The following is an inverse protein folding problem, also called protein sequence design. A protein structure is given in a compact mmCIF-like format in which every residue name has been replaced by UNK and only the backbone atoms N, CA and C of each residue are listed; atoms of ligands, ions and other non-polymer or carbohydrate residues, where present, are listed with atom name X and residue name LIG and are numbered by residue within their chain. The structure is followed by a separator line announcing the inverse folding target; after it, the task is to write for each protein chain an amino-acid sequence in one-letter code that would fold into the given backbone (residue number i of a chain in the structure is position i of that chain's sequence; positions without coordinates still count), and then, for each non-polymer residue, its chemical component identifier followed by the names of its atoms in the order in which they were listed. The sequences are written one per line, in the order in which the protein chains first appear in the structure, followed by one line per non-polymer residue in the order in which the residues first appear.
data_IF_693623501140
#
_entry.id   IF_693623501140
#
_cell.length_a   1.000
_cell.length_b   1.000
_cell.length_c   1.000
_cell.angle_alpha   90.00
_cell.angle_beta   90.00
_cell.angle_gamma   90.00
#
_symmetry.space_group_name_H-M   'P 1'
#
loop_
_entity.id
_entity.type
_entity.pdbx_description
1 polymer ?
#
# COMPACT_ATOMS: atom_id res chain seq x y z
N UNK A 1 6.15 2.91 -17.80
CA UNK A 1 5.36 4.17 -17.06
C UNK A 1 6.27 5.14 -17.18
N UNK A 2 6.24 6.38 -17.07
CA UNK A 2 7.14 7.53 -16.72
C UNK A 2 6.98 8.14 -15.59
N UNK A 3 8.22 8.25 -14.75
CA UNK A 3 8.61 8.64 -13.31
C UNK A 3 7.15 9.71 -12.75
N UNK A 4 7.17 10.53 -13.46
CA UNK A 4 6.10 11.71 -13.03
C UNK A 4 4.72 10.95 -13.19
N UNK A 5 4.51 10.40 -14.24
CA UNK A 5 3.13 9.47 -14.11
C UNK A 5 2.98 8.65 -13.06
N UNK A 6 3.92 7.89 -12.83
CA UNK A 6 3.74 6.74 -11.48
C UNK A 6 3.32 7.32 -10.41
N UNK A 7 4.21 9.12 -10.16
CA UNK A 7 4.20 9.90 -8.82
C UNK A 7 2.53 9.99 -8.43
N UNK A 8 2.26 10.77 -9.80
CA UNK A 8 1.05 11.37 -9.97
C UNK A 8 -0.20 10.44 -9.79
N UNK A 9 0.01 9.44 -10.17
CA UNK A 9 -1.20 8.09 -10.51
C UNK A 9 -1.28 7.11 -8.62
N UNK A 10 -0.11 7.10 -8.52
CA UNK A 10 0.22 6.33 -7.60
C UNK A 10 -0.72 7.63 -5.85
N UNK A 11 -0.25 8.64 -5.98
CA UNK A 11 -0.85 9.64 -5.26
C UNK A 11 -2.44 10.26 -5.02
N UNK A 12 -2.66 10.13 -6.61
CA UNK A 12 -4.25 10.53 -7.13
C UNK A 12 -4.65 8.82 -6.45
N UNK A 13 -4.35 7.87 -6.56
CA UNK A 13 -4.74 6.25 -6.32
C UNK A 13 -5.10 6.36 -4.90
N UNK A 14 -3.94 6.60 -4.02
CA UNK A 14 -3.91 6.79 -2.66
C UNK A 14 -5.08 7.56 -2.23
N UNK A 15 -4.95 8.88 -2.51
CA UNK A 15 -6.10 9.83 -2.08
C UNK A 15 -7.34 9.27 -2.28
N UNK A 16 -7.86 8.90 -3.33
CA UNK A 16 -9.26 8.71 -3.98
C UNK A 16 -9.59 7.25 -3.36
N UNK A 17 -8.67 6.40 -2.68
CA UNK A 17 -9.05 5.26 -2.20
C UNK A 17 -9.62 6.05 -0.88
N UNK A 18 -8.27 6.36 0.06
CA UNK A 18 -8.55 7.06 1.17
C UNK A 18 -9.97 7.94 1.55
N UNK A 19 -10.42 8.72 0.47
CA UNK A 19 -11.71 10.00 0.52
C UNK A 19 -12.86 9.09 0.40
N UNK A 20 -12.63 7.35 -1.04
CA UNK A 20 -14.05 7.22 -0.72
C UNK A 20 -13.85 5.90 0.24
N UNK A 21 -13.04 5.63 1.08
CA UNK A 21 -13.26 5.08 2.56
C UNK A 21 -13.51 5.56 4.05
N UNK A 22 -13.24 7.13 3.15
CA UNK A 22 -13.69 8.33 4.29
C UNK A 22 -15.23 8.73 4.25
N UNK A 23 -15.64 8.41 3.33
CA UNK A 23 -17.26 8.46 2.84
C UNK A 23 -18.60 7.35 3.07
N UNK A 24 -17.26 6.28 3.64
CA UNK A 24 -18.58 5.03 3.34
C UNK A 24 -18.36 4.28 2.54
N UNK A 25 -18.07 4.69 1.36
CA UNK A 25 -18.15 3.94 0.10
C UNK A 25 -17.19 2.93 -0.09
N UNK A 26 -16.67 2.28 0.90
CA UNK A 26 -15.61 0.98 1.18
C UNK A 26 -15.82 0.34 -0.24
N UNK A 27 -16.64 -0.41 -0.79
CA UNK A 27 -17.10 -1.39 -1.76
C UNK A 27 -16.35 -0.68 -2.97
N UNK A 28 -16.34 0.68 -3.21
CA UNK A 28 -15.74 1.64 -4.37
C UNK A 28 -14.51 2.25 -4.11
N UNK A 29 -13.55 2.17 -2.85
CA UNK A 29 -12.47 2.37 -2.49
C UNK A 29 -11.51 2.06 -2.99
N UNK A 30 -11.56 0.99 -3.19
CA UNK A 30 -10.66 -0.29 -4.51
C UNK A 30 -10.48 0.13 -5.63
N UNK A 31 -11.26 1.17 -6.43
CA UNK A 31 -10.98 1.41 -7.48
C UNK A 31 -9.97 2.35 -8.01
N UNK A 32 -9.61 3.29 -7.33
CA UNK A 32 -9.02 4.09 -7.65
C UNK A 32 -7.00 3.53 -7.77
N UNK A 33 -7.02 2.61 -6.88
CA UNK A 33 -5.59 2.25 -6.72
C UNK A 33 -5.67 0.43 -7.79
N UNK A 34 -6.45 0.50 -8.27
CA UNK A 34 -6.85 -0.43 -9.16
C UNK A 34 -6.55 -0.12 -10.48
N UNK A 35 -7.07 1.02 -10.58
CA UNK A 35 -7.30 1.85 -12.05
C UNK A 35 -5.22 2.47 -12.39
N UNK A 36 -5.09 2.26 -11.38
CA UNK A 36 -2.93 2.11 -10.99
C UNK A 36 -2.88 1.85 -11.84
N UNK A 37 -2.79 0.23 -11.31
CA UNK A 37 -2.68 -1.29 -11.53
C UNK A 37 -2.78 -1.40 -12.97
N UNK A 38 -4.02 -1.21 -13.38
CA UNK A 38 -4.44 -1.29 -14.88
C UNK A 38 -3.43 -0.51 -15.81
N UNK A 39 -3.85 0.96 -15.36
CA UNK A 39 -2.77 2.00 -16.04
C UNK A 39 -1.28 1.62 -16.65
N UNK A 40 -0.87 0.91 -15.05
CA UNK A 40 0.78 0.61 -15.04
C UNK A 40 1.05 -1.07 -15.82
N UNK A 41 0.07 -1.51 -15.61
CA UNK A 41 0.21 -2.51 -16.77
C UNK A 41 -0.29 -2.56 -18.14
N UNK A 42 -0.86 -1.30 -18.54
CA UNK A 42 -0.76 -0.92 -20.16
C UNK A 42 0.00 -0.58 -20.63
N UNK A 43 0.72 0.58 -19.71
CA UNK A 43 1.96 1.56 -20.03
C UNK A 43 3.33 0.44 -20.05
N UNK A 44 3.14 -0.66 -19.12
CA UNK A 44 4.48 -1.67 -19.22
C UNK A 44 4.84 -2.57 -19.90
N UNK A 45 3.60 -2.77 -20.83
CA UNK A 45 3.38 -4.09 -21.52
C UNK A 45 2.98 -5.17 -20.69
N UNK A 46 2.59 -5.34 -19.62
CA UNK A 46 1.97 -6.29 -18.93
C UNK A 46 2.66 -7.91 -19.01
N UNK A 47 4.13 -7.64 -18.22
CA UNK A 47 5.26 -8.24 -17.83
C UNK A 47 5.11 -9.63 -17.19
N UNK A 48 5.47 -10.32 -17.19
CA UNK A 48 5.24 -11.84 -15.98
C UNK A 48 5.72 -11.14 -14.89
N UNK A 49 6.33 -10.60 -14.70
CA UNK A 49 7.51 -10.09 -14.03
C UNK A 49 6.35 -8.53 -12.99
N UNK A 50 6.38 -7.81 -13.54
CA UNK A 50 5.48 -7.13 -13.28
C UNK A 50 4.07 -7.83 -12.79
N UNK A 51 3.50 -8.45 -13.14
CA UNK A 51 2.17 -9.32 -12.51
C UNK A 51 2.69 -9.90 -11.55
N UNK A 52 4.05 -10.37 -11.52
CA UNK A 52 4.11 -11.61 -9.94
C UNK A 52 4.09 -10.74 -9.16
N UNK A 53 4.85 -9.46 -9.23
CA UNK A 53 5.23 -8.20 -8.14
C UNK A 53 4.47 -7.66 -7.49
N UNK A 54 2.86 -7.49 -8.54
CA UNK A 54 1.46 -6.94 -8.08
C UNK A 54 1.37 -8.26 -7.31
N UNK A 55 0.96 -9.22 -7.41
CA UNK A 55 0.38 -10.40 -6.60
C UNK A 55 0.92 -10.54 -5.28
N UNK A 56 2.47 -10.65 -5.34
CA UNK A 56 3.54 -11.11 -4.28
C UNK A 56 2.98 -9.42 -3.56
N UNK A 57 2.83 -8.35 -3.79
CA UNK A 57 2.45 -6.92 -3.09
C UNK A 57 0.61 -7.34 -2.51
N UNK A 58 0.22 -7.70 -3.21
CA UNK A 58 -1.50 -7.67 -2.80
C UNK A 58 -1.21 -8.94 -1.86
N UNK A 59 -0.68 -9.75 -2.20
CA UNK A 59 -0.50 -11.37 -0.95
C UNK A 59 0.12 -10.85 0.82
N UNK A 60 0.99 -9.94 0.48
CA UNK A 60 1.76 -9.10 1.45
C UNK A 60 0.91 -8.55 2.15
N UNK A 61 0.50 -7.35 1.34
CA UNK A 61 -0.29 -6.22 2.33
C UNK A 61 -1.93 -7.25 2.80
N UNK A 62 -2.02 -7.80 2.24
CA UNK A 62 -3.31 -8.65 2.41
C UNK A 62 -2.71 -9.28 4.12
N UNK A 63 -1.89 -10.09 4.28
CA UNK A 63 -1.30 -10.33 5.32
C UNK A 63 -0.95 -9.67 6.12
N UNK A 64 -0.26 -8.75 5.93
CA UNK A 64 0.27 -7.24 6.77
C UNK A 64 -0.70 -6.45 7.83
N UNK A 65 -2.01 -6.20 6.66
CA UNK A 65 -3.15 -5.51 6.71
C UNK A 65 -4.06 -6.38 8.04
N UNK A 66 -4.82 -7.46 7.75
CA UNK A 66 -4.80 -8.53 8.51
C UNK A 66 -4.38 -8.68 9.62
N UNK A 67 -2.97 -8.66 9.62
CA UNK A 67 -2.43 -8.63 11.35
C UNK A 67 -2.55 -7.80 11.66
N UNK A 68 -2.26 -6.41 11.26
CA UNK A 68 -2.49 -4.77 12.10
C UNK A 68 -4.11 -5.16 12.65
N UNK A 69 -5.21 -5.47 11.79
CA UNK A 69 -6.52 -5.56 12.02
C UNK A 69 -6.52 -6.57 13.35
N UNK A 70 -6.35 -7.39 13.16
CA UNK A 70 -6.20 -8.48 14.23
C UNK A 70 -5.60 -7.98 15.49
N UNK A 71 -4.44 -7.27 15.85
CA UNK A 71 -3.69 -6.59 16.34
C UNK A 71 -4.15 -5.08 17.16
N UNK A 72 -5.59 -5.09 16.58
CA UNK A 72 -6.37 -3.51 16.78
C UNK A 72 -5.48 -2.07 16.40
N UNK A 73 -4.78 -2.39 15.50
CA UNK A 73 -3.78 -1.21 15.09
C UNK A 73 -4.27 -0.52 14.40
N UNK A 74 -5.58 -0.97 13.44
CA UNK A 74 -5.95 -0.04 12.70
C UNK A 74 -7.82 -0.57 13.00
N UNK A 75 -8.13 0.22 12.66
CA UNK A 75 -10.06 -0.02 12.87
C UNK A 75 -10.98 0.41 12.33
N UNK A 76 -11.70 -0.12 11.13
CA UNK A 76 -12.89 0.53 9.31
C UNK A 76 -13.80 0.84 10.84
N UNK A 77 -14.34 2.15 10.31
CA UNK A 77 -15.73 2.31 10.45
C UNK A 77 -16.92 1.77 9.78
N UNK A 78 -16.61 1.39 8.88
CA UNK A 78 -17.32 0.68 7.90
C UNK A 78 -17.56 -0.59 7.89
N UNK A 79 -16.37 -0.99 8.86
CA UNK A 79 -16.44 -2.47 8.92
C UNK A 79 -15.12 -3.51 8.01
N UNK A 80 -14.89 -4.35 8.49
CA UNK A 80 -13.82 -4.96 7.86
C UNK A 80 -14.79 -5.90 6.83
N UNK A 81 -14.33 -6.42 6.14
CA UNK A 81 -15.41 -7.71 5.56
C UNK A 81 -14.90 -8.64 6.20
N UNK A 82 -16.01 -9.41 6.42
CA UNK A 82 -16.75 -10.09 7.25
C UNK A 82 -15.98 -10.27 9.07
N UNK A 83 -15.63 -8.87 9.24
CA UNK A 83 -14.94 -8.49 10.70
C UNK A 83 -13.70 -9.38 10.87
N UNK A 84 -13.36 -9.74 9.53
CA UNK A 84 -11.73 -10.42 9.99
C UNK A 84 -11.01 -10.30 8.87
N UNK A 85 -11.16 -9.66 7.44
CA UNK A 85 -10.29 -9.31 6.88
C UNK A 85 -10.52 -7.86 6.39
N UNK A 86 -9.15 -7.45 5.93
CA UNK A 86 -9.28 -5.57 6.16
C UNK A 86 -9.93 -5.07 4.74
N UNK A 87 -10.38 -4.29 4.24
CA UNK A 87 -11.01 -3.67 3.07
C UNK A 87 -9.49 -3.39 2.03
N UNK A 88 -10.67 -4.37 0.79
CA UNK A 88 -10.07 -4.47 -0.53
C UNK A 88 -9.26 -3.13 -0.91
N UNK A 89 -9.64 -1.95 -0.62
CA UNK A 89 -8.80 -0.84 -1.01
C UNK A 89 -7.46 -0.87 -0.41
N UNK A 90 -7.02 -1.43 0.37
CA UNK A 90 -5.56 -1.57 1.12
C UNK A 90 -4.56 -2.88 0.25
N UNK A 91 -5.65 -3.76 -0.26
CA UNK A 91 -4.74 -4.38 -0.75
C UNK A 91 -4.63 -4.05 -2.12
N UNK A 92 -5.47 -3.59 -2.95
CA UNK A 92 -5.23 -3.04 -4.10
C UNK A 92 -4.02 -1.69 -4.27
N UNK A 93 -3.83 -0.82 -2.83
CA UNK A 93 -2.87 0.33 -2.55
C UNK A 93 -1.79 -0.51 -2.32
N UNK A 94 -1.51 -1.68 -1.69
CA UNK A 94 -0.23 -2.44 -1.81
C UNK A 94 0.07 -2.71 -3.16
N UNK A 95 -0.89 -3.53 -3.96
CA UNK A 95 -0.60 -3.50 -5.02
C UNK A 95 -0.17 -2.15 -6.41
N UNK A 96 -0.85 -1.30 -5.68
CA UNK A 96 -0.41 -0.36 -6.70
C UNK A 96 1.05 0.43 -6.05
N UNK A 97 1.44 0.73 -5.03
CA UNK A 97 2.72 0.73 -4.23
C UNK A 97 3.77 -0.11 -4.79
N UNK A 98 3.51 -1.56 -5.27
CA UNK A 98 4.48 -2.05 -6.32
C UNK A 98 4.77 -1.63 -7.27
N UNK A 99 4.02 -0.76 -8.20
CA UNK A 99 4.32 -0.07 -9.24
C UNK A 99 5.20 0.44 -9.24
N UNK A 100 5.58 1.52 -7.83
CA UNK A 100 6.85 2.02 -8.25
C UNK A 100 8.03 2.10 -7.99
N UNK A 101 8.08 0.85 -7.45
CA UNK A 101 9.58 -0.11 -7.67
C UNK A 101 9.67 -0.52 -8.49
N UNK A 102 8.93 -0.46 -9.85
CA UNK A 102 9.68 -0.46 -11.02
C UNK A 102 9.90 0.77 -11.67
N UNK A 103 9.31 2.04 -11.06
CA UNK A 103 9.56 3.14 -11.89
C UNK A 103 10.12 4.37 -10.85
N UNK A 104 9.11 5.33 -10.23
CA UNK A 104 9.60 6.29 -8.86
C UNK A 104 10.81 5.29 -7.97
N UNK A 105 10.69 4.71 -7.57
CA UNK A 105 11.34 3.61 -6.56
C UNK A 105 12.26 3.08 -6.98
N UNK A 106 12.41 2.38 -8.24
CA UNK A 106 13.36 1.67 -8.22
C UNK A 106 14.82 1.98 -8.46
N UNK A 107 15.56 3.10 -7.80
CA UNK A 107 16.36 3.24 -7.34
C UNK A 107 16.94 2.05 -6.13
N UNK A 108 15.17 1.89 -5.18
CA UNK A 108 15.82 1.43 -4.21
C UNK A 108 16.35 0.03 -4.04
N UNK A 109 15.74 -0.38 -5.53
CA UNK A 109 16.09 -1.66 -5.31
C UNK A 109 17.26 -2.66 -5.04
N UNK A 110 18.67 -1.67 -5.13
CA UNK A 110 19.60 -1.73 -5.16
C UNK A 110 20.18 -1.05 -3.05
N UNK A 111 19.69 -0.79 -2.54
CA UNK A 111 19.49 0.24 -1.58
C UNK A 111 18.62 -0.35 -0.30
N UNK A 112 18.32 -1.91 -0.26
CA UNK A 112 17.37 -2.42 0.41
C UNK A 112 17.40 -1.52 1.86
N UNK A 113 18.41 -1.43 2.60
CA UNK A 113 18.53 -0.43 4.14
C UNK A 113 18.11 0.47 4.19
N UNK A 114 17.72 1.73 3.27
CA UNK A 114 17.71 2.61 3.12
C UNK A 114 15.58 2.42 2.30
N UNK A 115 15.05 1.37 1.93
CA UNK A 115 14.07 0.86 1.93
C UNK A 115 13.60 0.83 3.27
N UNK A 116 13.63 0.14 3.67
CA UNK A 116 13.47 0.37 4.97
C UNK A 116 13.37 1.26 6.31
N UNK A 117 14.65 2.07 6.20
CA UNK A 117 14.25 3.48 6.69
C UNK A 117 12.85 4.70 6.30
N UNK A 118 12.77 4.15 4.37
CA UNK A 118 11.43 4.94 4.19
C UNK A 118 10.44 4.36 4.37
N UNK A 119 10.68 3.08 4.62
CA UNK A 119 9.17 2.07 4.60
C UNK A 119 8.83 2.68 6.30
N UNK A 120 9.68 2.75 7.08
CA UNK A 120 9.55 2.83 8.49
C UNK A 120 9.20 4.32 8.82
N UNK A 121 8.80 5.35 8.28
CA UNK A 121 8.52 6.60 7.94
C UNK A 121 7.40 6.89 7.28
N UNK A 122 7.57 6.61 5.91
CA UNK A 122 6.34 6.40 4.88
C UNK A 122 5.25 5.52 5.08
N UNK A 123 5.22 4.70 5.72
CA UNK A 123 4.09 3.75 5.99
C UNK A 123 3.06 4.76 7.07
N UNK A 124 3.83 5.14 8.51
CA UNK A 124 2.99 5.44 9.61
C UNK A 124 2.24 6.74 8.91
N UNK A 125 3.44 7.64 8.29
CA UNK A 125 3.10 8.88 7.94
C UNK A 125 1.87 8.85 6.79
N UNK A 126 1.38 7.77 6.14
CA UNK A 126 -0.05 7.68 5.35
C UNK A 126 -1.22 6.73 5.72
N UNK A 127 -0.66 5.88 6.82
CA UNK A 127 -2.09 5.38 7.82
C UNK A 127 -2.51 7.20 8.38
N UNK A 128 -1.72 7.74 9.13
CA UNK A 128 -1.61 8.73 9.76
C UNK A 128 -2.69 9.69 8.79
N UNK A 129 -2.15 10.18 8.02
CA UNK A 129 -3.07 10.81 6.50
C UNK A 129 -4.17 10.08 6.32
N UNK A 130 -4.39 8.99 6.62
CA UNK A 130 -5.59 8.29 6.17
C UNK A 130 -6.48 8.27 6.98
N UNK A 131 -5.91 7.95 8.40
CA UNK A 131 -6.36 8.49 9.72
C UNK A 131 -7.44 10.05 9.76
N UNK A 132 -6.62 11.19 10.08
CA UNK A 132 -6.71 12.29 9.59
C UNK A 132 -8.03 12.54 8.54
N UNK A 133 -7.78 12.03 7.26
CA UNK A 133 -8.92 12.14 6.05
C UNK A 133 -10.29 11.54 6.99
N UNK A 134 -10.60 10.54 7.89
CA UNK A 134 -11.44 9.78 8.26
C UNK A 134 -11.40 8.44 7.80
N UNK A 135 -11.14 8.01 6.84
CA UNK A 135 -10.65 6.44 6.24
C UNK A 135 -10.43 5.07 6.85
N UNK A 136 -9.56 5.68 8.04
CA UNK A 136 -9.83 4.49 9.46
C UNK A 136 -9.57 5.33 10.80
N UNK A 137 -9.53 4.06 11.86
CA UNK A 137 -9.25 4.80 13.16
C UNK A 137 -7.56 3.98 12.89
N UNK A 138 -6.71 4.72 14.59
CA UNK A 138 -5.69 4.27 14.62
C UNK A 138 -5.92 3.66 16.12
N UNK A 139 -5.69 2.44 16.69
CA UNK A 139 -5.59 1.51 17.98
C UNK A 139 -4.60 2.71 18.68
N UNK A 140 -5.24 2.88 20.29
CA UNK A 140 -4.72 3.72 21.12
C UNK A 140 -3.41 2.04 22.01
N UNK A 141 -2.41 3.03 22.23
CA UNK A 141 -1.91 4.14 21.86
C UNK A 141 -1.23 4.54 20.87
N UNK A 142 -1.59 5.93 20.24
CA UNK A 142 -1.33 6.32 18.81
C UNK A 142 -0.10 5.52 18.70
N UNK A 143 0.84 6.48 19.33
CA UNK A 143 2.63 5.91 19.28
C UNK A 143 2.86 4.59 18.83
N UNK A 144 2.33 3.34 19.73
CA UNK A 144 2.96 1.80 19.26
C UNK A 144 2.10 1.60 18.35
N UNK A 145 0.58 1.94 17.55
CA UNK A 145 0.09 1.94 16.21
C UNK A 145 1.02 2.04 15.09
N UNK A 146 1.45 3.65 15.51
CA UNK A 146 2.62 4.50 14.78
C UNK A 146 3.75 3.25 13.82
N UNK A 147 4.23 2.90 15.30
CA UNK A 147 5.56 2.41 15.48
C UNK A 147 5.50 0.93 14.75
N UNK A 148 4.30 -0.03 15.07
CA UNK A 148 3.52 -1.14 14.49
C UNK A 148 3.34 -1.14 12.90
N UNK A 149 3.01 -0.19 12.62
CA UNK A 149 3.05 0.40 11.31
C UNK A 149 3.98 0.50 10.64
N UNK A 150 5.02 1.07 11.06
CA UNK A 150 6.27 1.54 11.00
C UNK A 150 7.21 0.09 10.82
N UNK A 151 7.29 -0.78 11.81
CA UNK A 151 7.99 -2.19 11.38
C UNK A 151 7.39 -3.07 9.91
N UNK A 152 5.98 -2.94 9.92
CA UNK A 152 5.26 -3.87 9.07
C UNK A 152 5.66 -2.83 7.61
N UNK A 153 5.89 -2.03 7.20
CA UNK A 153 6.51 -1.16 6.11
C UNK A 153 7.68 -0.96 5.93
N UNK A 154 8.93 -1.19 7.37
CA UNK A 154 10.25 -1.51 7.15
C UNK A 154 10.45 -2.95 6.42
N UNK A 155 10.02 -3.72 7.33
CA UNK A 155 10.02 -4.93 6.20
C UNK A 155 9.54 -5.55 4.99
N UNK A 156 8.28 -4.88 4.70
CA UNK A 156 7.68 -5.15 3.41
C UNK A 156 8.45 -4.46 2.19
N UNK A 157 8.71 -2.81 2.27
CA UNK A 157 9.48 -1.80 1.24
C UNK A 157 10.69 -3.20 1.14
N UNK A 158 12.06 -2.99 1.59
CA UNK A 158 13.08 -3.69 1.45
C UNK A 158 12.82 -5.47 0.48
N UNK A 159 11.49 -5.45 0.89
CA UNK A 159 11.48 -7.65 0.84
C UNK A 159 10.52 -7.17 -0.25
N UNK A 160 9.69 -6.06 -1.27
CA UNK A 160 9.49 -6.26 -2.35
C UNK A 160 10.42 -5.33 -3.41
N UNK A 161 11.38 -4.38 -2.77
CA UNK A 161 12.44 -3.90 -3.53
C UNK A 161 13.33 -4.74 -4.09
N UNK A 162 13.33 -5.79 -3.18
CA UNK A 162 14.17 -6.79 -3.29
C UNK A 162 13.71 -7.99 -4.35
N UNK A 163 12.42 -8.28 -3.98
CA UNK A 163 11.98 -8.91 -4.96
C UNK A 163 11.91 -8.47 -7.13
N UNK A 164 11.38 -7.18 -6.89
CA UNK A 164 10.73 -6.14 -7.99
C UNK A 164 12.54 -6.37 -8.77
N UNK A 165 13.99 -6.68 -8.00
CA UNK A 165 15.13 -6.60 -8.65
C UNK A 165 15.43 -8.06 -8.64
N UNK A 166 15.02 -9.00 -8.38
CA UNK A 166 15.05 -10.58 -8.92
C UNK A 166 14.20 -10.63 -9.95
N UNK A 167 12.99 -9.66 -10.10
CA UNK A 167 12.17 -10.22 -11.41
C UNK A 167 12.67 -9.61 -12.96
N UNK A 168 13.46 -8.52 -12.54
CA UNK A 168 13.99 -7.87 -13.59
C UNK A 168 14.72 -6.53 -13.06
#
# INVERSE_FOLDING_TARGET
MSIVINIVAFYAGWFGAAMLAARGLGAWAALPCLAVVVLHLALSRGSRAEVALLVAAGAMGLVAEAALLAGGVTRFPGGAVYGVLPPLWLVTLWMAFSTTLNSSLAWLKTRLALAAVLGLAGGPAAYYGGAQLGAMQLGEPLAASLLAIGVVWAVACPLLAGLARKLG
#
